data_IF_773737657013
#
_entry.id   IF_773737657013
#
_cell.length_a   1.000
_cell.length_b   1.000
_cell.length_c   1.000
_cell.angle_alpha   90.00
_cell.angle_beta   90.00
_cell.angle_gamma   90.00
#
_symmetry.space_group_name_H-M   'P 1'
#
loop_
_entity.id
_entity.type
_entity.pdbx_description
1 polymer ?
#
# COMPACT_ATOMS: atom_id res chain seq x y z
N UNK A 1 -17.36 7.91 6.07
CA UNK A 1 -17.05 7.11 5.81
C UNK A 1 -17.07 6.26 4.48
N UNK A 2 -15.74 6.63 3.99
CA UNK A 2 -15.35 5.83 2.78
C UNK A 2 -14.26 4.78 2.78
N UNK A 3 -14.83 3.54 2.92
CA UNK A 3 -14.46 2.28 3.13
C UNK A 3 -13.69 2.63 1.82
N UNK A 4 -12.30 1.93 1.94
CA UNK A 4 -11.58 2.26 0.41
C UNK A 4 -11.52 0.37 -0.69
N UNK A 5 -12.36 0.63 -1.25
CA UNK A 5 -12.65 -0.60 -1.70
C UNK A 5 -11.38 -0.82 -2.76
N UNK A 6 -10.86 -2.25 -2.62
CA UNK A 6 -9.76 -3.02 -3.14
C UNK A 6 -10.23 -3.45 -4.83
N UNK A 7 -10.41 -2.41 -5.21
CA UNK A 7 -10.98 -2.85 -6.81
C UNK A 7 -10.17 -3.64 -7.79
N UNK A 8 -11.09 -4.66 -8.85
CA UNK A 8 -9.82 -5.78 -9.11
C UNK A 8 -10.96 -5.19 -10.77
N UNK A 9 -10.34 -4.66 -11.50
CA UNK A 9 -10.99 -4.51 -13.33
C UNK A 9 -10.14 -4.66 -14.08
N UNK A 10 -10.21 -5.57 -14.69
CA UNK A 10 -10.14 -6.35 -16.22
C UNK A 10 -9.20 -6.13 -16.75
N UNK A 11 -8.60 -8.19 -17.45
CA UNK A 11 -9.13 -8.33 -18.52
C UNK A 11 -7.59 -8.02 -19.31
N UNK A 12 -6.36 -8.57 -19.12
CA UNK A 12 -4.91 -8.52 -20.10
C UNK A 12 -3.91 -9.62 -19.30
N UNK A 13 -3.68 -9.55 -18.10
CA UNK A 13 -2.83 -10.35 -17.62
C UNK A 13 -3.44 -10.55 -16.16
N UNK A 14 -3.60 -12.17 -16.58
CA UNK A 14 -4.14 -12.30 -15.20
C UNK A 14 -3.37 -13.13 -14.16
N UNK A 15 -2.60 -12.47 -12.96
CA UNK A 15 -1.97 -12.68 -11.81
C UNK A 15 -2.30 -14.05 -11.12
N UNK A 16 -1.65 -15.12 -11.07
CA UNK A 16 -2.07 -16.30 -10.33
C UNK A 16 -2.72 -16.24 -8.82
N UNK A 17 -3.79 -17.01 -8.54
CA UNK A 17 -4.52 -16.31 -7.04
C UNK A 17 -2.88 -16.36 -5.69
N UNK A 18 -2.34 -17.06 -6.03
CA UNK A 18 -1.45 -16.60 -4.97
C UNK A 18 -0.24 -15.52 -5.04
N UNK A 19 -0.08 -15.01 -6.36
CA UNK A 19 0.52 -13.48 -6.15
C UNK A 19 -0.96 -12.23 -6.68
N UNK A 20 -1.67 -12.52 -6.68
CA UNK A 20 -2.99 -11.65 -6.51
C UNK A 20 -3.25 -11.57 -5.04
N UNK A 21 -3.20 -13.10 -3.92
CA UNK A 21 -3.13 -12.71 -2.58
C UNK A 21 -2.14 -11.69 -2.06
N UNK A 22 -0.59 -12.53 -2.43
CA UNK A 22 0.36 -11.57 -2.02
C UNK A 22 0.13 -10.14 -2.31
N UNK A 23 -0.20 -9.60 -3.16
CA UNK A 23 -0.04 -8.22 -3.64
C UNK A 23 -1.38 -7.34 -2.50
N UNK A 24 -2.65 -7.89 -2.75
CA UNK A 24 -3.77 -7.83 -1.68
C UNK A 24 -3.11 -7.66 -0.16
N UNK A 25 -2.88 -8.56 0.23
CA UNK A 25 -1.66 -8.18 1.56
C UNK A 25 -0.86 -7.44 1.51
N UNK A 26 0.37 -6.61 0.51
CA UNK A 26 1.37 -6.51 0.71
C UNK A 26 0.40 -4.65 0.58
N UNK A 27 -0.53 -4.36 -0.40
CA UNK A 27 -1.63 -3.19 -0.15
C UNK A 27 -2.61 -3.06 0.92
N UNK A 28 -2.64 -3.49 1.77
CA UNK A 28 -3.40 -3.78 2.54
C UNK A 28 -2.59 -3.47 4.09
N UNK A 29 -1.30 -3.73 3.91
CA UNK A 29 -0.58 -2.86 5.40
C UNK A 29 -0.71 -1.33 5.21
N UNK A 30 -0.21 -0.84 3.73
CA UNK A 30 0.24 0.83 3.60
C UNK A 30 -1.22 1.11 3.84
N UNK A 31 -2.63 0.51 3.90
CA UNK A 31 -3.81 1.05 4.15
C UNK A 31 -3.97 1.18 5.25
N UNK A 32 -3.61 -0.40 6.09
CA UNK A 32 -4.05 -0.31 7.48
C UNK A 32 -3.08 0.38 8.08
N UNK A 33 -1.77 0.62 7.83
CA UNK A 33 -1.15 1.83 8.83
C UNK A 33 -1.78 3.04 8.32
N UNK A 34 -1.81 4.04 7.38
CA UNK A 34 -2.69 4.88 7.27
C UNK A 34 -3.67 4.96 7.59
N UNK A 35 -4.49 4.16 7.89
CA UNK A 35 -6.00 4.29 8.50
C UNK A 35 -5.75 4.37 10.37
N UNK A 36 -4.82 4.04 10.67
CA UNK A 36 -4.35 4.20 12.48
C UNK A 36 -3.23 5.73 12.37
N UNK A 37 -2.85 5.99 11.34
CA UNK A 37 -2.03 7.08 12.03
C UNK A 37 -2.71 8.52 11.95
N UNK A 38 -2.56 9.16 12.79
CA UNK A 38 -3.60 10.37 12.39
C UNK A 38 -2.79 12.09 12.02
N UNK A 39 -1.32 11.95 11.26
CA UNK A 39 -0.81 12.82 10.67
C UNK A 39 -0.87 12.31 9.40
N UNK A 40 -0.85 11.37 8.97
CA UNK A 40 -0.87 10.58 7.24
C UNK A 40 -1.87 10.99 7.07
N UNK A 41 -1.85 11.35 5.16
CA UNK A 41 -2.74 11.29 4.08
C UNK A 41 -3.26 9.44 4.43
N UNK A 42 -4.77 9.95 4.33
CA UNK A 42 -5.72 8.81 4.14
C UNK A 42 -5.78 8.50 2.83
N UNK A 43 -5.97 6.80 2.88
CA UNK A 43 -6.02 6.35 1.46
C UNK A 43 -7.30 6.63 0.83
N UNK A 44 -7.19 6.45 -0.39
CA UNK A 44 -8.10 6.80 -1.55
C UNK A 44 -8.86 6.31 -1.87
N UNK A 45 -7.96 5.19 -2.67
CA UNK A 45 -7.88 3.98 -3.65
C UNK A 45 -7.36 2.94 -3.40
N UNK A 46 -7.31 1.69 -3.35
CA UNK A 46 -6.85 0.64 -3.80
C UNK A 46 -6.79 -0.12 -5.15
N UNK A 47 -5.87 -0.74 -5.69
CA UNK A 47 -6.11 -1.37 -6.89
C UNK A 47 -5.10 -2.47 -6.72
N UNK A 48 -5.14 -4.25 -7.17
CA UNK A 48 -4.40 -4.98 -7.03
C UNK A 48 -4.28 -5.72 -8.53
N UNK A 49 -5.04 -4.59 -9.36
CA UNK A 49 -4.45 -5.04 -10.67
C UNK A 49 -3.07 -4.38 -10.79
N UNK A 50 -2.76 -5.10 -12.07
CA UNK A 50 -1.44 -4.87 -12.84
C UNK A 50 -1.13 -3.71 -13.68
N UNK A 51 -0.63 -2.96 -13.44
CA UNK A 51 -0.81 -1.94 -14.45
C UNK A 51 0.92 -1.17 -14.51
N UNK A 52 0.89 -1.70 -15.65
CA UNK A 52 2.30 -1.58 -16.32
C UNK A 52 3.51 -2.40 -15.52
N UNK A 53 4.15 -1.34 -15.22
CA UNK A 53 5.63 -2.29 -14.19
C UNK A 53 5.03 -2.90 -12.59
N UNK A 54 4.24 -2.38 -12.42
CA UNK A 54 3.44 -2.85 -10.75
C UNK A 54 2.34 -3.35 -10.87
N UNK A 55 1.86 -4.20 -10.04
CA UNK A 55 1.16 -4.98 -9.55
C UNK A 55 0.14 -4.69 -8.64
N UNK A 56 0.13 -3.51 -7.91
CA UNK A 56 -0.90 -3.28 -7.20
C UNK A 56 -0.69 -2.10 -6.81
N UNK A 57 -1.44 -0.76 -6.37
CA UNK A 57 -1.44 0.63 -5.96
C UNK A 57 -2.44 1.32 -5.16
N UNK A 58 -1.83 1.52 -3.75
CA UNK A 58 -2.27 2.07 -3.03
C UNK A 58 -2.14 4.10 -3.55
N UNK A 59 -3.03 4.84 -3.30
CA UNK A 59 -3.31 5.96 -3.86
C UNK A 59 -3.50 6.57 -2.14
N UNK A 60 -2.97 8.16 -2.06
CA UNK A 60 -3.05 8.29 -0.65
C UNK A 60 -3.68 10.10 -1.14
N UNK A 61 -4.44 10.89 -0.34
CA UNK A 61 -5.16 12.17 -0.49
C UNK A 61 -4.26 13.22 -0.19
N UNK A 62 -4.10 14.24 -0.50
CA UNK A 62 -3.09 15.42 -0.96
C UNK A 62 -2.87 16.07 0.50
N UNK A 63 -1.64 16.45 1.37
CA UNK A 63 -1.71 16.97 2.77
C UNK A 63 -1.14 18.22 2.38
N UNK A 64 -1.98 19.21 2.56
CA UNK A 64 -2.14 20.50 2.75
C UNK A 64 -0.84 21.24 2.91
N UNK A 65 0.13 20.64 3.81
CA UNK A 65 1.12 21.52 4.84
C UNK A 65 2.29 21.27 4.25
N UNK A 66 3.15 22.31 3.41
CA UNK A 66 4.35 22.46 2.26
C UNK A 66 5.35 22.06 3.70
N UNK A 67 5.18 21.42 5.02
CA UNK A 67 6.61 21.37 5.71
C UNK A 67 6.03 20.16 6.78
N UNK A 68 6.72 19.31 6.95
CA UNK A 68 6.65 18.50 7.61
C UNK A 68 7.73 18.60 9.34
N UNK A 69 6.95 18.15 10.27
CA UNK A 69 7.58 18.17 11.62
C UNK A 69 8.04 16.17 11.76
N UNK A 70 8.90 16.22 12.64
CA UNK A 70 9.48 14.73 12.71
C UNK A 70 9.36 13.58 12.64
N UNK A 71 7.77 13.85 13.52
CA UNK A 71 6.48 12.63 14.07
C UNK A 71 5.72 13.03 12.92
N UNK A 72 5.53 13.44 11.81
CA UNK A 72 4.73 13.57 10.52
C UNK A 72 5.78 12.88 9.44
N UNK A 73 6.91 12.73 9.57
CA UNK A 73 8.17 11.84 8.76
C UNK A 73 7.79 10.59 9.10
N UNK A 74 8.30 10.37 10.80
CA UNK A 74 7.64 9.23 11.20
C UNK A 74 6.68 7.84 10.59
N UNK A 75 5.68 8.36 11.03
CA UNK A 75 4.21 7.95 10.52
C UNK A 75 4.16 7.73 8.92
N UNK A 76 4.78 8.87 7.94
CA UNK A 76 5.10 8.61 6.62
C UNK A 76 5.92 7.57 6.71
N UNK A 77 6.63 7.28 6.84
CA UNK A 77 7.86 6.24 6.99
C UNK A 77 6.91 4.78 7.09
N UNK A 78 6.38 4.67 8.62
CA UNK A 78 5.50 3.66 8.89
C UNK A 78 3.98 3.13 7.67
N UNK A 79 3.58 3.98 7.47
CA UNK A 79 2.56 3.43 6.11
C UNK A 79 3.35 3.25 4.81
N UNK A 80 4.76 3.60 4.37
CA UNK A 80 5.41 3.53 3.27
C UNK A 80 6.12 1.94 3.65
N UNK A 81 6.53 1.26 4.92
CA UNK A 81 6.98 0.07 5.22
C UNK A 81 5.93 -0.71 5.28
N UNK A 82 4.44 -0.40 5.66
CA UNK A 82 3.25 -0.64 5.75
C UNK A 82 3.28 -2.62 4.90
N UNK A 83 3.74 -2.50 3.43
CA UNK A 83 4.16 -3.66 2.93
C UNK A 83 4.44 -4.46 3.05
N UNK A 84 6.22 -4.01 2.98
CA UNK A 84 7.00 -4.83 3.79
C UNK A 84 6.83 -4.94 4.85
N UNK A 85 6.19 -4.88 5.87
CA UNK A 85 6.05 -5.30 7.20
C UNK A 85 4.81 -6.52 6.96
N UNK A 86 3.59 -6.55 6.65
CA UNK A 86 2.50 -7.29 6.14
C UNK A 86 3.63 -8.24 5.06
N UNK A 87 4.39 -8.57 4.50
CA UNK A 87 4.81 -9.76 3.92
C UNK A 87 5.68 -10.54 4.93
N UNK A 88 6.61 -9.70 5.52
CA UNK A 88 7.52 -10.69 6.61
C UNK A 88 6.78 -11.05 7.42
N UNK A 89 5.57 -10.40 8.20
CA UNK A 89 4.53 -10.69 9.31
C UNK A 89 3.80 -12.18 8.74
N UNK A 90 3.24 -12.02 7.29
CA UNK A 90 1.85 -12.65 6.81
C UNK A 90 2.53 -14.24 5.98
N UNK A 91 3.27 -13.56 4.78
CA UNK A 91 3.55 -14.13 3.83
C UNK A 91 4.87 -14.93 4.44
N UNK A 92 5.72 -14.30 5.18
CA UNK A 92 6.79 -15.04 5.15
C UNK A 92 7.78 -14.97 4.06
N UNK A 93 8.01 -14.42 3.29
CA UNK A 93 8.61 -13.92 2.01
C UNK A 93 8.78 -12.43 1.49
N UNK A 94 9.42 -11.73 1.29
CA UNK A 94 9.67 -10.72 0.97
C UNK A 94 9.71 -10.66 -0.32
N UNK A 95 8.74 -9.54 -1.44
CA UNK A 95 8.76 -9.93 -2.80
C UNK A 95 9.68 -8.64 -3.26
N UNK A 96 9.51 -8.80 -4.82
CA UNK A 96 9.86 -7.46 -5.38
C UNK A 96 9.30 -6.24 -5.16
N UNK A 97 7.73 -5.97 -4.78
CA UNK A 97 7.00 -5.17 -4.53
C UNK A 97 7.19 -4.01 -3.51
N UNK A 98 8.35 -4.72 -2.44
CA UNK A 98 8.60 -4.05 -0.99
C UNK A 98 10.11 -3.16 -1.61
N UNK A 99 10.53 -3.51 -3.13
CA UNK A 99 11.66 -2.39 -3.34
C UNK A 99 11.46 -0.99 -3.52
N UNK A 100 10.40 -0.64 -3.86
CA UNK A 100 9.86 0.75 -3.95
C UNK A 100 9.68 1.16 -2.73
N UNK A 101 8.99 -0.17 -1.71
CA UNK A 101 8.95 1.14 0.07
C UNK A 101 10.59 1.16 0.77
N UNK A 102 11.40 0.50 0.60
CA UNK A 102 12.36 0.41 0.88
C UNK A 102 13.67 1.11 -0.13
N UNK A 103 13.42 2.13 -0.50
CA UNK A 103 13.91 2.80 -1.83
C UNK A 103 14.56 4.24 -1.28
#
# INVERSE_FOLDING_TARGET
MNCCCIYAQNNNITLSSNDSYKVAMHESGHVIASHFLTSTEAAVEVTIVQDGKRLGLTTFSKKKDALWSVEDCNDKMVVFLGGYVVEMLFIKSISNASQEDLA
#
